data_IF_051630067549
#
_entry.id   IF_051630067549
#
_cell.length_a   1.000
_cell.length_b   1.000
_cell.length_c   1.000
_cell.angle_alpha   90.00
_cell.angle_beta   90.00
_cell.angle_gamma   90.00
#
_symmetry.space_group_name_H-M   'P 1'
#
loop_
_entity.id
_entity.type
_entity.pdbx_description
1 polymer ?
#
# COMPACT_ATOMS: atom_id res chain seq x y z
N UNK A 1 5.03 10.87 13.90
CA UNK A 1 4.08 9.75 13.28
C UNK A 1 2.59 11.13 12.70
N UNK A 2 2.81 10.82 11.29
CA UNK A 2 1.87 11.57 10.59
C UNK A 2 0.77 10.45 10.11
N UNK A 3 -0.73 11.14 9.87
CA UNK A 3 -1.81 10.33 9.76
C UNK A 3 -2.48 10.69 8.17
N UNK A 4 -1.97 9.80 7.02
CA UNK A 4 -2.45 10.09 5.83
C UNK A 4 -3.68 8.94 5.31
N UNK A 5 -3.91 8.85 4.07
CA UNK A 5 -4.96 8.07 3.59
C UNK A 5 -4.02 7.97 1.69
N UNK A 6 -4.52 7.01 1.45
CA UNK A 6 -4.45 6.58 -0.44
C UNK A 6 -5.25 7.05 -0.87
N UNK A 7 -4.97 7.44 -1.76
CA UNK A 7 -6.09 8.63 -2.56
C UNK A 7 -6.35 7.62 -3.65
N UNK A 8 -6.33 6.19 -3.95
CA UNK A 8 -6.61 5.19 -4.85
C UNK A 8 -8.19 4.80 -4.90
N UNK A 9 -9.10 5.01 -3.20
CA UNK A 9 -10.06 4.98 -3.08
C UNK A 9 -10.77 5.78 -3.38
N UNK A 10 -10.92 6.89 -4.31
CA UNK A 10 -11.73 7.86 -4.80
C UNK A 10 -11.10 8.37 -6.22
N UNK A 11 -11.23 6.91 -7.32
CA UNK A 11 -10.85 7.10 -8.84
C UNK A 11 -11.05 8.36 -9.26
N UNK A 12 -12.57 8.79 -9.00
CA UNK A 12 -13.21 9.79 -10.17
C UNK A 12 -13.52 10.96 -9.78
N UNK A 13 -12.48 11.49 -8.61
CA UNK A 13 -12.07 12.32 -7.95
C UNK A 13 -10.46 13.20 -8.17
N UNK A 14 -10.40 14.43 -8.99
CA UNK A 14 -9.21 15.16 -8.72
C UNK A 14 -8.42 15.00 -7.48
N UNK A 15 -7.19 15.33 -7.69
CA UNK A 15 -6.13 15.28 -6.71
C UNK A 15 -6.28 16.44 -5.85
N UNK A 16 -6.82 17.93 -6.18
CA UNK A 16 -7.59 18.99 -5.40
C UNK A 16 -8.66 18.57 -4.95
N UNK A 17 -9.55 17.58 -5.25
CA UNK A 17 -10.46 17.28 -4.51
C UNK A 17 -10.54 16.60 -3.69
N UNK A 18 -9.61 15.23 -3.40
CA UNK A 18 -9.37 14.73 -2.79
C UNK A 18 -8.44 15.67 -1.86
N UNK A 19 -6.83 16.19 -1.80
CA UNK A 19 -6.82 17.23 -1.06
C UNK A 19 -7.63 18.03 -0.03
N UNK A 20 -8.17 18.54 -0.69
CA UNK A 20 -9.61 19.82 0.09
C UNK A 20 -10.22 19.40 1.04
N UNK A 21 -10.34 18.03 0.36
CA UNK A 21 -10.96 16.39 1.57
C UNK A 21 -10.87 16.48 2.51
N UNK A 22 -9.40 15.96 2.24
CA UNK A 22 -8.30 15.12 3.52
C UNK A 22 -8.08 16.23 4.10
N UNK A 23 -7.23 17.79 3.76
CA UNK A 23 -7.03 18.67 4.62
C UNK A 23 -8.44 19.00 5.62
N UNK A 24 -9.44 19.28 5.25
CA UNK A 24 -10.52 18.69 5.55
C UNK A 24 -11.29 18.34 6.65
N UNK A 25 -10.98 17.43 6.75
CA UNK A 25 -10.82 16.00 7.73
C UNK A 25 -9.80 16.24 8.88
N UNK A 26 -8.73 16.80 8.81
CA UNK A 26 -7.52 17.12 9.06
C UNK A 26 -6.64 15.51 8.93
N UNK A 27 -6.60 15.04 8.03
CA UNK A 27 -5.49 14.22 7.53
C UNK A 27 -4.05 15.05 7.19
N UNK A 28 -2.93 14.92 7.38
CA UNK A 28 -1.89 15.84 7.04
C UNK A 28 -1.01 15.22 5.63
N UNK A 29 -1.00 14.06 5.40
CA UNK A 29 -0.35 13.70 4.03
C UNK A 29 -1.37 12.15 3.03
N UNK A 30 -0.73 12.66 2.38
CA UNK A 30 -1.65 11.41 1.09
C UNK A 30 -0.51 10.73 0.78
N UNK A 31 -0.79 9.39 0.51
CA UNK A 31 -0.37 8.62 -0.28
C UNK A 31 -1.11 8.10 -1.86
N UNK A 32 -0.47 9.11 -2.62
CA UNK A 32 -0.91 9.18 -4.02
C UNK A 32 -1.13 8.14 -5.18
N UNK A 33 -1.70 7.68 -5.57
CA UNK A 33 -2.13 6.72 -6.72
C UNK A 33 -1.60 7.53 -7.90
N UNK A 34 -1.07 6.96 -8.49
CA UNK A 34 0.05 7.07 -10.16
C UNK A 34 -0.15 5.79 -10.79
N UNK A 35 -1.02 5.01 -11.43
CA UNK A 35 -1.58 4.23 -12.48
C UNK A 35 -1.70 4.68 -13.15
N UNK A 36 -1.18 4.23 -14.48
CA UNK A 36 -1.56 4.59 -15.94
C UNK A 36 -3.11 4.64 -16.19
N UNK A 37 -3.38 6.20 -16.46
CA UNK A 37 -5.18 6.67 -17.06
C UNK A 37 -5.15 5.76 -17.76
N UNK A 38 -6.91 5.14 -18.07
CA UNK A 38 -7.42 4.02 -18.69
C UNK A 38 -8.11 3.13 -18.10
N UNK A 39 -8.91 2.20 -18.33
CA UNK A 39 -9.34 1.12 -17.53
C UNK A 39 -8.71 0.51 -17.26
N UNK A 40 -9.05 0.73 -16.07
CA UNK A 40 -8.17 -0.56 -15.14
C UNK A 40 -8.76 -1.22 -13.66
N UNK A 41 -8.01 -1.77 -13.06
CA UNK A 41 -8.90 -2.29 -11.35
C UNK A 41 -9.92 -1.14 -10.66
N UNK A 42 -10.92 -2.23 -9.82
CA UNK A 42 -11.80 -0.82 -9.22
C UNK A 42 -10.92 -0.01 -8.16
N UNK A 43 -9.35 -0.22 -7.86
CA UNK A 43 -8.29 0.33 -7.01
C UNK A 43 -7.39 1.71 -7.78
N UNK A 44 -7.20 1.54 -9.01
CA UNK A 44 -6.63 2.01 -10.09
C UNK A 44 -6.70 3.06 -10.05
N UNK A 45 -6.05 4.13 -9.83
CA UNK A 45 -6.77 5.48 -9.67
C UNK A 45 -4.98 6.31 -10.62
N UNK A 46 -5.10 7.35 -11.38
CA UNK A 46 -4.19 8.00 -11.96
C UNK A 46 -4.48 9.44 -10.97
N UNK A 47 -3.85 10.00 -10.26
CA UNK A 47 -4.15 11.41 -9.51
C UNK A 47 -2.94 12.07 -9.98
N UNK A 48 -1.48 11.45 -10.56
CA UNK A 48 -0.26 12.24 -10.77
C UNK A 48 -0.36 11.93 -12.23
N UNK A 49 -0.03 12.27 -13.21
CA UNK A 49 0.13 11.87 -14.99
C UNK A 49 2.24 11.86 -15.12
N UNK A 50 2.15 11.08 -13.75
CA UNK A 50 3.94 10.65 -13.45
C UNK A 50 4.87 9.97 -14.97
N UNK A 51 3.57 9.12 -16.14
CA UNK A 51 4.28 8.99 -17.92
C UNK A 51 4.51 10.41 -18.25
N UNK A 52 3.81 11.34 -18.14
CA UNK A 52 3.62 12.60 -18.69
C UNK A 52 4.10 13.92 -18.32
N UNK A 53 5.33 13.37 -16.95
CA UNK A 53 5.78 14.80 -15.74
C UNK A 53 5.96 15.61 -16.22
N UNK A 54 5.99 16.62 -16.06
CA UNK A 54 6.62 18.15 -16.49
C UNK A 54 6.84 19.14 -15.26
N UNK A 55 7.36 20.60 -15.43
CA UNK A 55 7.83 21.52 -14.55
C UNK A 55 6.29 21.90 -14.01
N UNK A 56 5.38 22.01 -14.94
CA UNK A 56 4.29 22.68 -14.46
C UNK A 56 3.16 22.10 -13.67
N UNK A 57 3.48 20.25 -13.65
CA UNK A 57 2.78 19.48 -13.04
C UNK A 57 3.64 19.45 -11.37
N UNK A 58 4.53 20.00 -11.65
CA UNK A 58 5.45 19.99 -10.15
C UNK A 58 5.11 21.18 -9.65
N UNK A 59 4.99 21.94 -10.54
CA UNK A 59 4.36 23.81 -9.60
C UNK A 59 3.01 23.21 -9.31
N UNK A 60 2.28 22.95 -9.98
CA UNK A 60 0.68 22.76 -9.60
C UNK A 60 0.44 22.08 -8.61
N UNK A 61 1.58 20.88 -8.33
CA UNK A 61 1.07 20.22 -7.43
C UNK A 61 1.61 20.46 -5.58
N UNK A 62 2.93 21.58 -6.06
CA UNK A 62 3.39 21.84 -4.84
C UNK A 62 2.43 23.33 -3.78
N UNK A 63 1.86 23.73 -5.25
CA UNK A 63 0.73 24.88 -4.81
C UNK A 63 -0.54 24.52 -4.38
N UNK A 64 -0.76 23.09 -4.89
CA UNK A 64 -1.88 22.52 -3.95
C UNK A 64 -1.61 22.02 -3.16
N UNK A 65 -0.47 21.50 -2.18
CA UNK A 65 0.05 20.69 -1.07
C UNK A 65 0.31 22.14 -0.48
N UNK A 66 0.99 23.36 -0.52
CA UNK A 66 0.91 24.59 0.23
C UNK A 66 -0.78 25.48 0.65
N UNK A 67 -1.36 25.31 -0.28
CA UNK A 67 -2.91 25.83 -0.11
C UNK A 67 -3.74 24.86 0.83
N UNK A 68 -3.33 23.40 1.05
CA UNK A 68 -4.10 22.60 1.47
C UNK A 68 -3.52 21.71 2.48
N UNK A 69 -1.88 22.58 3.28
CA UNK A 69 -1.37 22.23 4.71
C UNK A 69 -0.78 20.68 4.74
N UNK A 70 -1.00 19.83 3.13
CA UNK A 70 -0.27 18.43 3.23
C UNK A 70 0.85 18.17 2.84
N UNK A 71 1.48 17.31 3.07
CA UNK A 71 2.16 16.23 2.46
C UNK A 71 2.54 15.22 1.65
N UNK A 72 3.27 14.93 0.87
CA UNK A 72 2.62 13.48 0.15
C UNK A 72 3.68 12.50 0.82
N UNK A 73 3.03 11.19 1.47
CA UNK A 73 3.70 10.51 1.70
C UNK A 73 4.87 9.73 1.42
N UNK A 74 4.21 9.25 0.15
CA UNK A 74 4.39 8.39 -0.82
C UNK A 74 3.79 8.46 -2.03
N UNK A 75 4.34 8.24 -3.67
CA UNK A 75 4.08 7.64 -4.62
C UNK A 75 3.42 6.16 -4.50
N UNK A 76 2.37 6.03 -5.05
CA UNK A 76 1.75 4.54 -4.89
C UNK A 76 1.49 3.90 -6.79
N UNK A 77 2.66 2.79 -6.79
CA UNK A 77 1.69 1.99 -8.04
C UNK A 77 2.31 0.33 -7.74
N UNK A 78 1.07 -0.14 -6.92
CA UNK A 78 1.27 -1.35 -6.90
C UNK A 78 0.99 -2.56 -7.82
N UNK A 79 2.17 -3.01 -8.42
CA UNK A 79 1.77 -3.46 -9.89
C UNK A 79 2.95 -4.56 -9.51
N UNK A 80 2.72 -6.04 -9.88
CA UNK A 80 3.69 -7.19 -10.35
C UNK A 80 5.03 -6.78 -11.08
N UNK A 81 5.91 -6.33 -9.79
CA UNK A 81 7.47 -6.66 -10.98
C UNK A 81 7.54 -7.83 -11.28
N UNK A 82 7.37 -9.00 -11.20
CA UNK A 82 7.65 -10.41 -11.54
C UNK A 82 6.81 -10.78 -12.49
N UNK A 83 5.91 -10.08 -13.08
CA UNK A 83 4.95 -10.66 -13.91
C UNK A 83 5.72 -11.49 -15.25
N UNK A 84 4.99 -12.67 -15.38
CA UNK A 84 5.65 -13.98 -16.46
C UNK A 84 5.75 -13.04 -18.07
N UNK A 85 4.71 -12.25 -18.09
CA UNK A 85 4.57 -11.51 -19.44
C UNK A 85 5.77 -10.73 -19.34
N UNK A 86 7.03 -10.91 -20.06
CA UNK A 86 8.27 -9.72 -20.33
C UNK A 86 7.61 -8.14 -20.58
N UNK A 87 7.18 -8.30 -21.69
CA UNK A 87 6.52 -7.20 -22.00
C UNK A 87 5.99 -6.14 -21.31
N UNK A 88 5.17 -6.53 -20.32
CA UNK A 88 4.44 -5.65 -19.38
C UNK A 88 5.21 -5.53 -18.27
N UNK A 89 5.96 -6.52 -17.91
CA UNK A 89 7.59 -6.78 -16.91
C UNK A 89 7.83 -5.03 -17.45
N UNK A 90 8.62 -5.10 -18.40
CA UNK A 90 8.64 -3.74 -19.23
C UNK A 90 8.10 -2.50 -18.71
N UNK A 91 6.82 -2.15 -18.84
CA UNK A 91 5.90 -1.44 -19.23
C UNK A 91 5.82 -1.25 -17.39
N UNK A 92 5.55 -2.09 -16.57
CA UNK A 92 5.26 -1.90 -15.41
C UNK A 92 7.06 -1.14 -14.77
N UNK A 93 7.86 -1.75 -15.55
CA UNK A 93 9.54 -1.11 -14.65
C UNK A 93 9.43 0.26 -15.17
N UNK A 94 9.32 0.12 -16.20
CA UNK A 94 9.42 1.87 -16.61
C UNK A 94 8.24 2.89 -16.02
N UNK A 95 7.25 2.21 -15.46
CA UNK A 95 6.36 2.97 -14.91
C UNK A 95 6.78 3.49 -13.46
N UNK A 96 6.91 2.52 -12.84
CA UNK A 96 8.17 2.45 -11.52
C UNK A 96 8.99 3.63 -11.52
N UNK A 97 10.04 3.06 -12.82
CA UNK A 97 11.05 4.69 -12.90
C UNK A 97 10.00 6.28 -13.16
N UNK A 98 9.06 6.22 -14.10
CA UNK A 98 8.43 7.50 -13.34
C UNK A 98 8.11 8.41 -12.06
N UNK A 99 7.74 6.96 -11.49
CA UNK A 99 7.08 7.37 -10.28
C UNK A 99 8.46 7.82 -9.74
N UNK A 100 9.39 7.31 -9.20
CA UNK A 100 10.45 7.48 -8.73
C UNK A 100 11.22 9.31 -9.23
N UNK A 101 11.04 9.71 -10.52
CA UNK A 101 11.39 10.78 -10.95
C UNK A 101 10.57 11.96 -10.66
N UNK A 102 9.34 11.18 -10.72
CA UNK A 102 8.14 12.64 -10.07
C UNK A 102 8.59 12.88 -8.60
N UNK A 103 8.76 11.57 -8.08
CA UNK A 103 9.02 11.68 -6.33
C UNK A 103 9.83 12.60 -6.20
N UNK A 104 11.14 12.20 -7.00
CA UNK A 104 12.54 13.16 -6.85
C UNK A 104 12.15 14.97 -6.84
N UNK A 105 11.24 14.98 -7.92
CA UNK A 105 10.47 16.37 -8.23
C UNK A 105 10.12 17.19 -7.34
N UNK A 106 9.72 16.17 -6.52
CA UNK A 106 8.13 16.75 -5.62
C UNK A 106 9.02 16.93 -4.62
N UNK A 107 10.12 16.40 -4.12
CA UNK A 107 11.12 16.21 -2.66
C UNK A 107 10.09 14.88 -1.84
N UNK A 108 9.63 13.61 -2.75
CA UNK A 108 8.89 12.86 -2.00
C UNK A 108 9.77 11.46 -1.65
N UNK A 109 10.02 11.00 -0.95
CA UNK A 109 11.43 10.33 -0.63
C UNK A 109 10.86 8.82 -0.74
N UNK A 110 9.96 8.15 -1.69
CA UNK A 110 9.29 6.80 -1.07
C UNK A 110 8.38 6.57 -2.59
N UNK A 111 8.08 5.71 -2.95
CA UNK A 111 7.34 4.89 -4.13
C UNK A 111 7.37 3.56 -3.77
N UNK A 112 5.67 3.58 -3.76
CA UNK A 112 5.45 1.92 -3.09
C UNK A 112 4.89 1.42 -4.57
N UNK A 113 5.48 -0.25 -4.38
CA UNK A 113 5.02 -1.17 -5.12
C UNK A 113 4.80 -2.29 -4.72
N UNK A 114 4.67 -3.42 -5.36
CA UNK A 114 4.25 -4.73 -4.66
C UNK A 114 6.45 -5.20 -5.53
N UNK A 115 6.37 -6.09 -5.09
CA UNK A 115 7.66 -7.33 -6.16
C UNK A 115 6.89 -7.64 -7.09
N UNK A 116 6.12 -8.79 -6.42
CA UNK A 116 5.06 -9.53 -7.13
C UNK A 116 5.40 -10.90 -7.40
N UNK A 117 5.09 -11.78 -8.54
CA UNK A 117 5.58 -13.09 -8.40
C UNK A 117 5.11 -13.46 -10.08
N UNK A 118 5.99 -14.19 -10.40
CA UNK A 118 5.57 -15.14 -11.78
C UNK A 118 4.86 -16.30 -11.32
N UNK A 119 3.58 -17.09 -11.27
CA UNK A 119 2.57 -17.74 -10.09
C UNK A 119 3.08 -19.43 -11.06
N UNK A 120 3.49 -19.12 -12.62
CA UNK A 120 3.92 -20.24 -13.20
C UNK A 120 5.27 -20.96 -12.27
N UNK A 121 5.91 -20.15 -11.34
CA UNK A 121 7.47 -20.80 -11.11
C UNK A 121 7.18 -20.73 -9.77
N UNK A 122 8.46 -21.46 -9.24
CA UNK A 122 8.80 -21.88 -7.71
C UNK A 122 8.99 -20.51 -6.87
N UNK A 123 9.16 -19.52 -5.52
CA UNK A 123 9.00 -19.04 -4.70
C UNK A 123 10.89 -18.82 -4.67
N UNK A 124 11.31 -19.93 -4.90
CA UNK A 124 13.12 -19.93 -4.52
C UNK A 124 13.19 -19.48 -6.09
N UNK A 125 12.66 -19.67 -7.84
CA UNK A 125 12.90 -19.04 -8.66
C UNK A 125 12.57 -18.08 -9.25
N UNK A 126 11.70 -17.32 -8.89
CA UNK A 126 11.22 -15.89 -8.35
C UNK A 126 12.04 -15.21 -7.78
N UNK A 127 12.88 -15.53 -6.35
CA UNK A 127 13.78 -15.05 -5.76
C UNK A 127 14.94 -14.71 -6.56
N UNK A 128 15.80 -15.99 -6.99
CA UNK A 128 16.12 -15.37 -8.19
C UNK A 128 16.42 -14.64 -9.32
N UNK A 129 14.95 -14.68 -9.77
CA UNK A 129 14.99 -13.69 -10.46
C UNK A 129 14.81 -12.39 -10.29
N UNK A 130 14.37 -11.74 -8.77
CA UNK A 130 14.26 -10.32 -8.10
C UNK A 130 15.93 -9.64 -8.11
N UNK A 131 16.63 -11.31 -7.30
CA UNK A 131 17.93 -10.73 -7.36
C UNK A 131 18.82 -10.16 -8.61
N UNK A 132 18.46 -10.73 -9.91
CA UNK A 132 18.82 -10.45 -11.05
C UNK A 132 17.94 -9.16 -11.30
N UNK A 133 16.98 -8.51 -10.99
CA UNK A 133 16.43 -7.52 -12.28
C UNK A 133 15.78 -6.58 -11.14
N UNK A 134 15.94 -6.24 -9.77
CA UNK A 134 15.87 -5.47 -9.13
C UNK A 134 16.91 -4.46 -8.35
N UNK A 135 18.42 -4.80 -8.61
CA UNK A 135 19.38 -3.83 -8.40
C UNK A 135 19.12 -2.61 -9.15
N UNK A 136 19.26 -2.80 -10.76
CA UNK A 136 19.45 -2.07 -11.31
C UNK A 136 17.80 -0.72 -10.75
N UNK A 137 16.66 -0.83 -10.62
CA UNK A 137 15.92 -0.52 -10.01
C UNK A 137 16.02 0.28 -8.81
N UNK A 138 16.29 -0.04 -7.85
CA UNK A 138 16.73 -0.12 -6.52
C UNK A 138 18.03 0.98 -6.66
N UNK A 139 19.21 0.85 -7.50
CA UNK A 139 20.27 1.90 -7.93
C UNK A 139 19.39 3.38 -8.43
N UNK A 140 18.73 3.16 -9.48
CA UNK A 140 17.81 4.14 -9.76
C UNK A 140 17.48 4.71 -9.13
N UNK A 141 16.32 4.73 -8.01
CA UNK A 141 16.03 5.09 -6.78
C UNK A 141 16.57 5.80 -6.02
N UNK A 142 18.19 5.07 -5.31
CA UNK A 142 18.88 6.11 -4.68
C UNK A 142 19.96 6.65 -5.07
N UNK A 143 19.89 7.27 -6.66
CA UNK A 143 20.60 8.01 -7.47
C UNK A 143 19.53 9.21 -7.17
N UNK A 144 18.74 8.96 -6.83
CA UNK A 144 17.69 10.18 -6.91
C UNK A 144 16.93 10.59 -5.52
N UNK A 145 17.26 9.32 -4.49
CA UNK A 145 16.91 10.05 -2.95
C UNK A 145 16.21 9.26 -2.51
N UNK A 146 15.44 8.68 -3.26
CA UNK A 146 14.31 7.67 -3.42
C UNK A 146 14.23 6.08 -2.95
N UNK A 147 13.71 6.10 -1.66
CA UNK A 147 13.80 4.35 -1.34
C UNK A 147 11.81 3.43 -1.43
N UNK A 148 12.47 2.47 -2.47
CA UNK A 148 11.31 1.74 -3.14
C UNK A 148 10.75 0.84 -1.88
N UNK A 149 9.82 1.24 -1.61
CA UNK A 149 8.76 0.35 -0.16
C UNK A 149 7.95 -0.77 -1.02
N UNK A 150 7.96 -1.79 -0.22
CA UNK A 150 6.97 -2.97 -1.24
C UNK A 150 5.91 -3.43 -0.13
N UNK A 151 4.98 -3.31 -0.15
CA UNK A 151 3.99 -3.56 0.35
C UNK A 151 3.77 -5.54 0.90
N UNK A 152 3.39 -5.61 1.71
CA UNK A 152 3.31 -6.96 2.05
C UNK A 152 1.74 -7.52 1.77
N UNK A 153 1.28 -7.28 0.72
CA UNK A 153 -0.21 -7.91 0.11
C UNK A 153 0.36 -9.39 -0.28
N UNK A 154 -0.15 -10.21 0.41
CA UNK A 154 -0.53 -11.87 -0.10
C UNK A 154 -0.93 -11.65 -2.01
N UNK A 155 -1.99 -10.80 -2.18
CA UNK A 155 -2.41 -10.88 -3.39
C UNK A 155 -3.00 -12.17 -4.19
N UNK A 156 -3.78 -12.73 -3.69
CA UNK A 156 -4.34 -14.19 -4.22
C UNK A 156 -5.16 -13.72 -5.23
N UNK A 157 -5.51 -12.91 -5.34
CA UNK A 157 -6.45 -12.36 -7.04
C UNK A 157 -5.48 -12.63 -8.20
N UNK A 158 -4.21 -13.04 -7.97
CA UNK A 158 -2.88 -13.39 -9.14
C UNK A 158 -2.83 -14.41 -9.68
N UNK A 159 -3.17 -15.54 -8.49
CA UNK A 159 -2.85 -16.67 -8.56
C UNK A 159 -4.47 -17.51 -8.61
N UNK A 160 -5.02 -18.03 -9.47
CA UNK A 160 -6.16 -18.92 -10.11
C UNK A 160 -6.73 -19.43 -8.27
N UNK A 161 -6.12 -20.41 -7.95
CA UNK A 161 -6.45 -20.82 -6.57
C UNK A 161 -6.09 -20.46 -5.34
N UNK A 162 -6.26 -18.98 -5.38
CA UNK A 162 -6.34 -17.93 -4.11
C UNK A 162 -4.68 -18.49 -3.75
N UNK A 163 -3.26 -18.81 -4.22
CA UNK A 163 -2.28 -18.78 -3.53
C UNK A 163 -1.65 -17.68 -3.05
N UNK A 164 -0.46 -17.67 -2.12
CA UNK A 164 0.39 -15.91 -2.38
C UNK A 164 0.98 -15.38 -3.95
N UNK A 165 0.50 -14.42 -4.29
CA UNK A 165 1.15 -14.15 -5.34
C UNK A 165 2.09 -12.91 -5.54
N UNK A 166 2.50 -12.58 -4.17
CA UNK A 166 3.26 -11.41 -4.35
C UNK A 166 4.24 -12.04 -3.36
N UNK A 167 5.80 -12.12 -3.43
CA UNK A 167 6.77 -12.61 -2.45
C UNK A 167 6.71 -12.04 -1.32
N UNK A 168 5.97 -10.83 -0.88
CA UNK A 168 6.38 -10.10 0.32
C UNK A 168 5.43 -10.37 1.47
N UNK A 169 4.80 -11.42 1.27
CA UNK A 169 3.69 -12.13 2.13
C UNK A 169 3.99 -12.58 3.30
N UNK A 170 5.11 -12.50 4.04
CA UNK A 170 5.65 -13.36 5.25
C UNK A 170 7.41 -12.55 5.78
N UNK A 171 7.50 -12.34 7.07
CA UNK A 171 8.60 -11.90 7.70
C UNK A 171 9.69 -12.54 7.02
N UNK A 172 9.62 -13.75 6.81
CA UNK A 172 10.78 -14.94 6.35
C UNK A 172 11.39 -14.27 4.80
N UNK A 173 10.58 -13.68 4.40
CA UNK A 173 10.50 -13.53 2.76
C UNK A 173 11.02 -11.57 2.62
N UNK A 174 10.62 -11.13 3.79
CA UNK A 174 11.01 -9.55 3.96
C UNK A 174 12.15 -9.53 4.61
N UNK A 175 13.18 -10.42 5.39
CA UNK A 175 14.32 -10.76 5.56
C UNK A 175 15.25 -10.58 4.36
N UNK A 176 14.88 -11.39 3.80
CA UNK A 176 15.61 -11.60 2.14
C UNK A 176 15.18 -10.05 1.58
N UNK A 177 13.88 -9.24 1.43
CA UNK A 177 14.12 -8.38 0.38
C UNK A 177 14.62 -7.26 0.76
N UNK A 178 14.85 -7.16 2.53
CA UNK A 178 15.48 -5.77 2.80
C UNK A 178 16.74 -5.87 2.84
N UNK A 179 17.56 -7.03 3.41
CA UNK A 179 18.40 -7.56 3.52
C UNK A 179 19.82 -7.63 2.29
N UNK A 180 18.93 -8.26 0.59
CA UNK A 180 19.45 -8.62 -0.47
C UNK A 180 18.83 -7.82 -1.58
N UNK A 181 18.28 -7.23 -1.52
CA UNK A 181 17.78 -6.27 -2.02
C UNK A 181 17.86 -4.85 -1.95
N UNK A 182 17.71 -4.52 -0.49
CA UNK A 182 17.87 -3.00 -0.05
C UNK A 182 16.52 -2.56 -0.42
N UNK A 183 15.40 -3.19 -0.38
CA UNK A 183 13.82 -3.05 -0.45
C UNK A 183 13.43 -2.11 0.68
N UNK A 184 12.23 -1.75 1.07
CA UNK A 184 11.83 -1.06 1.98
C UNK A 184 10.33 -1.55 2.36
N UNK A 185 9.78 -1.54 3.42
CA UNK A 185 8.45 -1.94 3.72
C UNK A 185 7.50 -0.41 4.08
N UNK A 186 6.45 -0.80 3.24
CA UNK A 186 5.11 -0.05 3.46
C UNK A 186 3.97 -1.55 3.55
N UNK A 187 4.63 -1.32 5.30
CA UNK A 187 3.75 -2.63 6.21
C UNK A 187 2.06 -2.29 6.27
N UNK A 188 1.35 -3.32 6.14
CA UNK A 188 0.11 -3.48 5.95
C UNK A 188 0.01 -4.58 7.12
N UNK A 189 -1.40 -4.60 8.36
CA UNK A 189 -1.03 -5.27 9.32
C UNK A 189 -2.77 -6.09 8.73
N UNK A 190 -3.58 -6.10 7.67
CA UNK A 190 -4.69 -6.32 7.67
C UNK A 190 -4.22 -8.01 6.73
N UNK A 191 -2.67 -8.11 5.92
CA UNK A 191 -2.77 -9.19 5.46
C UNK A 191 -2.04 -10.49 6.31
N UNK A 192 -1.30 -10.10 7.48
CA UNK A 192 -0.82 -10.50 8.53
C UNK A 192 -2.15 -10.99 8.93
N UNK A 193 -2.62 -10.80 9.29
CA UNK A 193 -4.12 -11.21 10.51
C UNK A 193 -4.56 -12.37 9.39
N UNK A 194 -4.86 -12.28 8.62
CA UNK A 194 -5.44 -12.99 8.00
C UNK A 194 -4.90 -14.42 7.59
N UNK A 195 -3.46 -14.41 7.31
CA UNK A 195 -2.96 -15.87 7.19
C UNK A 195 -2.30 -16.20 8.54
N UNK A 196 -2.66 -15.57 9.99
CA UNK A 196 -2.08 -15.94 11.35
C UNK A 196 -1.18 -15.96 12.07
N UNK A 197 -0.01 -14.47 11.24
CA UNK A 197 0.79 -14.13 11.76
C UNK A 197 0.02 -12.99 12.60
N UNK A 198 0.86 -12.52 13.67
CA UNK A 198 0.11 -11.39 14.76
C UNK A 198 0.97 -10.08 13.84
N UNK A 199 0.54 -8.88 13.28
CA UNK A 199 1.19 -7.97 13.03
C UNK A 199 1.82 -7.37 13.82
N UNK A 200 1.61 -7.37 15.16
CA UNK A 200 2.13 -6.48 16.15
C UNK A 200 3.75 -7.05 16.29
N UNK A 201 3.62 -8.01 16.39
CA UNK A 201 5.22 -8.66 16.56
C UNK A 201 6.03 -8.76 15.50
N UNK A 202 5.67 -8.39 14.35
CA UNK A 202 6.46 -7.84 13.32
C UNK A 202 6.81 -6.45 13.16
N UNK A 203 6.46 -5.78 14.01
CA UNK A 203 6.98 -4.38 13.70
C UNK A 203 8.50 -4.28 14.56
N UNK A 204 8.61 -4.75 15.55
CA UNK A 204 9.95 -4.60 15.92
C UNK A 204 11.35 -5.04 15.07
N UNK A 205 11.27 -6.47 14.96
CA UNK A 205 12.34 -6.89 14.04
C UNK A 205 12.45 -6.35 12.85
N UNK A 206 11.66 -5.20 12.18
CA UNK A 206 11.67 -4.77 11.16
C UNK A 206 11.23 -3.39 11.24
N UNK A 207 11.68 -2.66 12.39
CA UNK A 207 11.63 -1.31 12.55
C UNK A 207 12.16 -0.38 11.57
N UNK A 208 13.67 -1.05 11.41
CA UNK A 208 14.51 0.04 10.36
C UNK A 208 13.84 -0.08 9.07
N UNK A 209 13.41 -1.20 8.77
CA UNK A 209 12.85 -1.16 6.75
C UNK A 209 11.30 -0.43 6.82
N UNK A 210 10.28 -0.52 8.10
CA UNK A 210 8.92 -0.17 8.08
C UNK A 210 9.31 1.24 8.30
N UNK A 211 9.10 1.84 6.56
CA UNK A 211 9.33 3.59 6.68
C UNK A 211 7.88 4.14 6.36
N UNK A 212 6.81 3.40 5.77
CA UNK A 212 5.79 3.82 5.33
C UNK A 212 4.45 2.58 5.81
N UNK A 213 3.73 2.93 6.55
CA UNK A 213 2.32 1.66 7.26
C UNK A 213 1.16 2.28 6.75
N UNK A 214 0.38 1.52 5.84
CA UNK A 214 -1.24 0.98 5.20
C UNK A 214 -2.05 0.60 6.80
N UNK A 215 -2.89 1.54 6.81
CA UNK A 215 -4.17 1.06 7.96
C UNK A 215 -5.44 0.89 7.50
N UNK A 216 -4.84 -0.71 7.24
CA UNK A 216 -5.88 -1.25 6.93
C UNK A 216 -6.82 -2.74 7.62
N UNK A 217 -8.00 -2.56 7.77
CA UNK A 217 -8.17 -3.68 8.69
C UNK A 217 -9.21 -4.50 8.33
N UNK A 218 -9.13 -5.80 8.87
CA UNK A 218 -10.03 -7.16 8.19
C UNK A 218 -10.97 -7.39 9.56
N UNK A 219 -11.75 -7.92 8.69
CA UNK A 219 -12.89 -9.07 9.65
C UNK A 219 -12.86 -10.47 9.64
N UNK A 220 -12.64 -10.99 10.36
CA UNK A 220 -12.47 -12.71 10.04
C UNK A 220 -13.96 -13.43 10.87
N UNK A 221 -14.05 -14.40 9.97
CA UNK A 221 -15.30 -15.16 10.06
C UNK A 221 -15.11 -17.00 10.57
N UNK A 222 -14.45 -16.94 11.79
CA UNK A 222 -13.88 -18.23 12.10
C UNK A 222 -14.69 -19.65 11.23
N UNK A 223 -16.16 -19.68 12.20
CA UNK A 223 -16.58 -20.44 11.60
C UNK A 223 -16.55 -21.34 9.84
N UNK A 224 -16.27 -19.86 8.88
CA UNK A 224 -16.00 -19.83 7.55
C UNK A 224 -14.68 -21.08 7.41
N UNK A 225 -13.71 -20.12 8.26
CA UNK A 225 -12.37 -20.49 8.43
C UNK A 225 -12.09 -22.05 8.64
N UNK A 226 -13.30 -22.55 9.43
CA UNK A 226 -13.07 -24.09 9.70
C UNK A 226 -12.94 -25.01 8.71
N UNK A 227 -14.21 -24.45 7.78
CA UNK A 227 -14.47 -25.22 6.20
C UNK A 227 -13.61 -25.30 5.45
N UNK A 228 -12.51 -23.62 5.28
CA UNK A 228 -11.88 -23.15 4.12
C UNK A 228 -10.47 -23.65 4.09
N UNK A 229 -9.99 -23.76 5.29
CA UNK A 229 -8.38 -23.40 5.74
C UNK A 229 -8.11 -21.56 5.24
N UNK A 230 -6.84 -21.70 5.10
CA UNK A 230 -6.27 -20.63 4.54
C UNK A 230 -6.16 -21.19 3.26
N UNK A 231 -6.06 -22.29 2.14
CA UNK A 231 -6.25 -22.30 1.08
C UNK A 231 -7.15 -22.87 0.57
N UNK A 232 -7.94 -22.76 0.88
CA UNK A 232 -10.04 -23.06 0.64
C UNK A 232 -9.91 -22.24 -1.20
N UNK A 233 -10.50 -23.25 -2.00
CA UNK A 233 -11.37 -22.23 -2.68
C UNK A 233 -12.72 -21.89 -2.42
N UNK A 234 -12.37 -20.34 -2.73
CA UNK A 234 -13.92 -19.41 -2.22
C UNK A 234 -14.34 -18.98 -4.05
N UNK A 235 -15.83 -19.23 -3.83
CA UNK A 235 -16.76 -19.10 -5.25
C UNK A 235 -17.30 -17.57 -4.68
N UNK A 236 -16.23 -16.25 -4.86
CA UNK A 236 -16.96 -14.94 -4.89
C UNK A 236 -17.73 -14.45 -5.19
N UNK A 237 -18.74 -15.15 -6.59
CA UNK A 237 -19.78 -14.99 -6.96
C UNK A 237 -19.95 -13.80 -7.85
N UNK A 238 -18.98 -13.26 -8.42
CA UNK A 238 -18.20 -12.38 -9.26
C UNK A 238 -17.52 -10.65 -8.32
N UNK A 239 -17.71 -11.01 -6.80
CA UNK A 239 -17.43 -9.87 -5.80
C UNK A 239 -15.92 -10.21 -5.52
N UNK A 240 -15.23 -9.19 -6.01
CA UNK A 240 -13.72 -9.31 -5.87
C UNK A 240 -13.62 -8.84 -4.35
N UNK A 241 -14.28 -8.60 -3.56
CA UNK A 241 -14.12 -8.30 -2.35
C UNK A 241 -14.76 -9.42 -1.20
N UNK A 242 -15.15 -10.37 -1.88
CA UNK A 242 -15.84 -11.57 -0.94
C UNK A 242 -14.46 -12.88 -0.92
N UNK A 243 -13.98 -12.73 0.00
CA UNK A 243 -12.83 -13.72 0.71
C UNK A 243 -13.12 -14.81 1.28
N UNK A 244 -14.31 -15.17 1.48
CA UNK A 244 -14.98 -16.27 2.01
C UNK A 244 -15.16 -16.44 3.30
N UNK A 245 -13.81 -16.41 3.98
CA UNK A 245 -13.81 -16.73 5.38
C UNK A 245 -13.32 -15.05 6.28
N UNK A 246 -12.85 -14.47 5.62
CA UNK A 246 -12.46 -13.03 5.92
C UNK A 246 -12.52 -11.74 4.46
N UNK A 247 -12.70 -10.44 5.50
CA UNK A 247 -13.07 -9.09 4.27
C UNK A 247 -12.41 -8.16 4.94
N UNK A 248 -12.11 -7.46 3.96
CA UNK A 248 -11.09 -5.91 4.22
C UNK A 248 -11.99 -5.34 4.86
N UNK A 249 -11.64 -4.44 6.29
CA UNK A 249 -12.72 -3.38 6.29
C UNK A 249 -11.77 -2.17 6.71
N UNK A 250 -12.52 -0.66 6.94
CA UNK A 250 -11.92 0.59 7.28
C UNK A 250 -11.17 0.15 8.64
N UNK A 251 -10.04 1.16 9.20
CA UNK A 251 -9.68 0.67 10.43
C UNK A 251 -10.81 1.15 11.34
N UNK A 252 -10.88 0.03 12.26
CA UNK A 252 -11.82 0.33 13.79
C UNK A 252 -13.25 -0.70 13.10
N UNK A 253 -13.47 -1.26 12.58
CA UNK A 253 -14.42 -2.06 11.82
C UNK A 253 -13.80 -3.42 12.23
N UNK A 254 -12.76 -3.99 11.91
CA UNK A 254 -11.89 -5.05 11.82
C UNK A 254 -11.67 -5.95 13.17
N UNK A 255 -10.42 -6.95 13.06
CA UNK A 255 -9.54 -7.44 14.26
C UNK A 255 -8.35 -6.99 13.95
N UNK A 256 -8.07 -5.65 13.71
CA UNK A 256 -6.78 -5.47 14.16
C UNK A 256 -6.75 -4.29 15.46
N UNK A 257 -5.65 -4.69 16.27
CA UNK A 257 -5.89 -3.73 17.61
C UNK A 257 -5.18 -2.78 17.47
N UNK A 258 -5.51 -1.61 16.79
CA UNK A 258 -4.98 -0.14 16.25
C UNK A 258 -4.16 0.18 17.55
N UNK A 259 -4.68 0.14 18.89
CA UNK A 259 -3.69 0.53 20.01
C UNK A 259 -2.52 0.45 20.12
N UNK A 260 -2.50 -1.20 20.16
CA UNK A 260 -0.86 -1.94 20.60
C UNK A 260 -0.61 -1.53 19.16
N UNK A 261 -0.62 -1.66 17.93
CA UNK A 261 0.07 -1.03 16.90
C UNK A 261 0.54 0.10 17.01
N UNK A 262 -0.26 0.98 16.72
CA UNK A 262 0.26 2.59 17.36
C UNK A 262 1.58 2.68 18.43
N UNK A 263 1.22 1.78 19.45
CA UNK A 263 2.51 1.77 20.77
C UNK A 263 3.20 1.25 20.31
N UNK A 264 3.28 0.40 19.22
CA UNK A 264 4.56 -0.62 19.25
C UNK A 264 5.16 0.45 18.04
N UNK A 265 4.45 1.22 16.80
CA UNK A 265 5.01 1.59 16.00
C UNK A 265 5.65 2.88 17.15
N UNK A 266 5.07 3.67 18.10
CA UNK A 266 5.78 4.77 18.79
C UNK A 266 7.04 4.14 19.52
N UNK A 267 7.34 3.28 20.19
CA UNK A 267 7.89 2.31 21.15
C UNK A 267 9.85 2.21 19.82
N UNK A 268 9.01 1.76 18.62
CA UNK A 268 10.04 1.68 17.89
C UNK A 268 10.91 2.53 17.24
N UNK A 269 9.97 4.25 17.50
CA UNK A 269 10.61 5.28 16.73
C UNK A 269 10.42 5.58 15.60
N UNK A 270 9.26 4.88 15.06
CA UNK A 270 8.63 5.11 13.56
C UNK A 270 7.72 6.56 13.42
N UNK A 271 8.75 7.30 12.56
CA UNK A 271 8.43 8.65 11.91
C UNK A 271 7.06 8.96 11.06
N UNK A 272 7.26 7.76 10.23
CA UNK A 272 6.78 7.81 8.81
C UNK A 272 5.57 7.64 9.44
N UNK A 273 4.54 7.68 7.78
CA UNK A 273 3.02 8.29 7.98
C UNK A 273 2.22 6.41 7.57
N UNK A 274 1.34 6.42 8.77
CA UNK A 274 0.23 5.61 8.73
C UNK A 274 -1.00 5.99 8.01
N UNK A 275 -0.95 5.57 6.96
CA UNK A 275 -1.58 6.03 5.42
C UNK A 275 -2.86 4.69 5.48
N UNK A 276 -4.54 5.60 5.80
CA UNK A 276 -5.65 4.89 5.61
C UNK A 276 -5.79 4.35 4.23
N UNK A 277 -5.69 3.02 4.34
CA UNK A 277 -6.20 2.00 2.53
C UNK A 277 -7.57 1.91 3.12
N UNK A 278 -8.27 2.14 2.00
CA UNK A 278 -9.66 1.98 2.19
C UNK A 278 -10.55 0.96 0.88
N UNK A 279 -10.61 -0.09 1.88
CA UNK A 279 -11.22 -0.90 0.90
C UNK A 279 -12.17 -1.82 1.83
N UNK A 280 -13.05 -1.48 1.80
CA UNK A 280 -14.32 -1.97 2.44
C UNK A 280 -15.40 -2.20 1.60
N UNK A 281 -15.92 -3.29 1.61
CA UNK A 281 -17.25 -3.72 0.53
C UNK A 281 -18.66 -3.21 1.16
N UNK A 282 -18.63 -2.21 2.78
CA UNK A 282 -19.60 -1.84 3.25
C UNK A 282 -19.57 -0.14 2.86
N UNK A 283 -18.69 0.14 3.26
CA UNK A 283 -18.01 1.45 3.13
C UNK A 283 -17.59 2.19 1.59
N UNK A 284 -18.18 0.98 0.45
CA UNK A 284 -17.63 0.91 -1.17
C UNK A 284 -18.49 1.29 -1.75
N UNK A 285 -17.74 1.30 -3.05
CA UNK A 285 -19.01 1.28 -4.41
C UNK A 285 -19.61 2.76 -4.34
N UNK A 286 -19.13 3.55 -3.73
CA UNK A 286 -19.61 4.99 -3.97
C UNK A 286 -18.76 6.07 -3.21
N UNK A 287 -18.40 7.20 -3.71
CA UNK A 287 -17.75 8.14 -3.30
C UNK A 287 -18.00 8.90 -1.94
N UNK A 288 -19.30 8.89 -1.74
CA UNK A 288 -20.13 9.12 -0.39
C UNK A 288 -20.05 8.00 0.79
N UNK A 289 -20.20 6.98 0.16
CA UNK A 289 -19.59 6.05 1.03
C UNK A 289 -18.25 6.29 1.59
N UNK A 290 -17.22 6.11 0.50
CA UNK A 290 -15.74 6.33 0.92
C UNK A 290 -15.27 7.10 1.42
N UNK A 291 -16.07 8.16 1.61
CA UNK A 291 -15.84 9.56 2.44
C UNK A 291 -16.28 9.46 3.84
N UNK A 292 -17.40 8.86 3.62
CA UNK A 292 -17.92 8.26 5.40
C UNK A 292 -16.95 7.28 5.78
N UNK A 293 -15.99 6.14 5.40
CA UNK A 293 -15.55 5.31 5.73
C UNK A 293 -14.07 5.58 5.87
N UNK A 294 -13.83 6.62 5.71
CA UNK A 294 -12.47 7.50 5.65
C UNK A 294 -12.88 8.23 6.86
N UNK A 295 -13.77 8.55 7.13
CA UNK A 295 -14.21 9.49 8.35
C UNK A 295 -14.31 8.70 9.12
N UNK A 296 -14.94 7.32 9.00
CA UNK A 296 -14.69 6.51 10.50
C UNK A 296 -12.93 5.96 11.02
N UNK A 297 -12.50 5.72 9.71
CA UNK A 297 -11.04 5.84 10.16
C UNK A 297 -9.92 6.25 10.50
N UNK A 298 -10.61 7.60 10.08
CA UNK A 298 -9.95 9.26 11.12
C UNK A 298 -10.80 9.30 12.09
N UNK A 299 -11.48 8.89 12.39
CA UNK A 299 -11.86 8.63 14.15
C UNK A 299 -11.42 7.89 14.85
N UNK A 300 -11.16 6.85 14.12
CA UNK A 300 -10.44 5.47 15.10
C UNK A 300 -8.72 5.83 15.14
N UNK A 301 -8.25 5.92 14.15
CA UNK A 301 -6.82 6.06 14.47
C UNK A 301 -6.71 7.77 14.99
N UNK A 302 -7.16 8.94 14.58
CA UNK A 302 -6.28 10.13 15.21
C UNK A 302 -6.32 10.49 16.72
N UNK A 303 -7.56 9.83 17.56
CA UNK A 303 -7.23 9.51 18.66
C UNK A 303 -5.80 9.05 19.74
N UNK A 304 -5.29 7.93 18.81
CA UNK A 304 -4.07 6.98 18.80
C UNK A 304 -2.70 7.77 18.86
N UNK A 305 -2.75 8.41 18.09
CA UNK A 305 -1.95 9.59 16.98
C UNK A 305 -1.14 10.66 18.01
N UNK A 306 -0.38 10.58 19.04
CA UNK A 306 0.17 12.11 19.86
C UNK A 306 0.13 13.05 18.92
N UNK A 307 0.38 14.43 18.89
CA UNK A 307 0.52 15.65 18.75
C UNK A 307 1.71 16.12 18.98
N UNK A 308 2.65 15.34 20.05
CA UNK A 308 4.12 15.29 20.26
C UNK A 308 5.03 14.26 19.90
N UNK A 309 6.43 14.42 19.34
CA UNK A 309 7.17 13.66 19.30
C UNK A 309 7.89 13.18 20.44
N UNK A 310 7.75 11.55 20.54
CA UNK A 310 8.09 10.47 22.37
C UNK A 310 9.72 10.17 21.56
#
# INVERSE_FOLDING_TARGET
MKLGMLTACLPSWSLEQIAEYASGQGYQCLEVACWPGGPGRPFEASHLPVARWSGADVEATRALLERTGLEISSLAYYENNLIGDLARREEIRTHVKACIDAAQSLGVETVGTFIGRDVTKSVVDNMAEAERIFPELVDYAGERGVKIIIENCVMEGWHPDGYPANLAYSPELWEWLTTKLGLYLNWDPSHLTWIGIDPVETIRPFAKYIVHAQAKDLELFPEKRNQYGFFGVVDKGGNPWEMGWWRFRVPGRGSVDWPKVVDRLYEVGFTGTLSVEHEDPLWGGTPEKVVEGLRIAYGTLRPLIGDVDL
#
